data_IF_112925763421
#
_entry.id   IF_112925763421
#
_cell.length_a   1.000
_cell.length_b   1.000
_cell.length_c   1.000
_cell.angle_alpha   90.00
_cell.angle_beta   90.00
_cell.angle_gamma   90.00
#
_symmetry.space_group_name_H-M   'P 1'
#
loop_
_entity.id
_entity.type
_entity.pdbx_description
1 polymer ?
#
# COMPACT_ATOMS: atom_id res chain seq x y z
N UNK A 1 10.43 -1.32 -0.88
CA UNK A 1 10.00 -2.75 -0.70
C UNK A 1 10.07 -3.71 -1.79
N UNK A 2 11.26 -3.23 -2.51
CA UNK A 2 11.87 -4.19 -3.40
C UNK A 2 12.61 -4.96 -2.90
N UNK A 3 13.68 -4.81 -1.71
CA UNK A 3 14.45 -4.82 -1.14
C UNK A 3 14.18 -5.73 0.10
N UNK A 4 15.01 -6.99 0.39
CA UNK A 4 14.82 -7.99 1.29
C UNK A 4 14.68 -7.11 2.67
N UNK A 5 15.44 -5.81 2.83
CA UNK A 5 15.32 -5.15 4.16
C UNK A 5 13.86 -4.48 4.11
N UNK A 6 13.52 -4.04 2.96
CA UNK A 6 11.93 -3.84 2.96
C UNK A 6 11.17 -4.29 3.24
N UNK A 7 10.72 -5.74 2.47
CA UNK A 7 9.71 -6.64 2.93
C UNK A 7 10.42 -7.26 4.24
N UNK A 8 11.16 -7.35 4.96
CA UNK A 8 11.28 -7.81 6.52
C UNK A 8 10.65 -7.00 7.34
N UNK A 9 10.92 -5.13 6.63
CA UNK A 9 10.32 -4.34 7.82
C UNK A 9 8.69 -4.53 7.42
N UNK A 10 7.99 -4.61 6.46
CA UNK A 10 6.57 -4.69 6.11
C UNK A 10 5.94 -5.72 6.85
N UNK A 11 6.70 -7.25 6.75
CA UNK A 11 6.59 -8.05 7.38
C UNK A 11 6.16 -8.07 8.94
N UNK A 12 7.26 -7.55 9.67
CA UNK A 12 7.34 -6.94 10.85
C UNK A 12 5.98 -6.29 11.63
N UNK A 13 5.61 -5.00 10.61
CA UNK A 13 4.46 -4.14 10.52
C UNK A 13 3.17 -5.14 10.71
N UNK A 14 3.13 -6.15 9.42
CA UNK A 14 1.92 -6.76 9.53
C UNK A 14 2.03 -8.20 10.83
N UNK A 15 2.96 -7.88 11.55
CA UNK A 15 3.34 -9.01 12.52
C UNK A 15 1.49 -9.00 13.52
N UNK A 16 1.57 -7.90 13.88
CA UNK A 16 0.06 -7.22 14.72
C UNK A 16 -1.22 -6.65 14.03
N UNK A 17 -1.01 -6.42 12.52
CA UNK A 17 -1.90 -5.99 11.74
C UNK A 17 -2.16 -6.58 10.57
N UNK A 18 -4.04 -6.67 10.04
CA UNK A 18 -4.35 -7.44 9.10
C UNK A 18 -3.81 -6.27 7.33
N UNK A 19 -3.94 -5.12 7.72
CA UNK A 19 -4.25 -4.19 7.03
C UNK A 19 -2.77 -3.03 6.71
N UNK A 20 -2.78 -2.29 5.85
CA UNK A 20 -1.95 -1.09 5.73
C UNK A 20 -2.23 0.16 6.73
N UNK A 21 -3.63 0.25 6.51
CA UNK A 21 -4.11 1.11 7.46
C UNK A 21 -5.48 1.10 7.76
N UNK A 22 -5.87 1.16 9.09
CA UNK A 22 -7.22 0.55 10.27
C UNK A 22 -7.70 -0.76 9.70
N UNK A 23 -8.96 -1.50 9.63
CA UNK A 23 -9.34 -2.48 9.96
C UNK A 23 -10.01 -3.57 8.61
N UNK A 24 -9.85 -2.87 7.57
CA UNK A 24 -10.73 -3.15 6.49
C UNK A 24 -9.35 -2.66 5.00
N UNK A 25 -10.23 -3.54 3.96
CA UNK A 25 -9.01 -3.58 3.34
C UNK A 25 -8.85 -1.87 2.47
N UNK A 26 -7.65 -1.14 2.21
CA UNK A 26 -7.91 0.45 1.66
C UNK A 26 -7.00 0.72 0.48
N UNK A 27 -7.47 1.65 0.14
CA UNK A 27 -6.36 2.20 -1.22
C UNK A 27 -4.69 1.94 -0.29
N UNK A 28 -4.61 2.07 0.57
CA UNK A 28 -2.93 1.98 1.69
C UNK A 28 -2.12 0.66 0.94
N UNK A 29 -3.32 -0.26 1.40
CA UNK A 29 -3.19 -2.13 0.67
C UNK A 29 -2.87 -1.95 -0.49
N UNK A 30 -3.66 -1.22 -1.18
CA UNK A 30 -3.13 -0.98 -2.82
C UNK A 30 -1.77 -0.56 -3.52
N UNK A 31 -1.45 0.73 -2.82
CA UNK A 31 -0.28 1.31 -2.73
C UNK A 31 1.16 0.58 -2.49
N UNK A 32 0.77 -0.03 -1.00
CA UNK A 32 1.65 -0.71 -1.04
C UNK A 32 1.99 -2.37 -1.64
N UNK A 33 0.62 -2.65 -2.03
CA UNK A 33 0.68 -4.09 -2.83
C UNK A 33 1.43 -3.97 -4.38
N UNK A 34 1.04 -2.93 -4.61
CA UNK A 34 1.30 -2.32 -6.24
C UNK A 34 3.29 -1.87 -6.35
N UNK A 35 3.98 -1.94 -4.85
CA UNK A 35 5.20 -1.52 -4.56
C UNK A 35 5.95 -2.97 -4.12
N UNK A 36 5.29 -3.61 -3.93
CA UNK A 36 5.92 -5.42 -3.90
C UNK A 36 5.57 -5.63 -5.33
N UNK A 37 7.16 -6.12 -5.75
CA UNK A 37 7.00 -6.59 -7.26
C UNK A 37 6.71 -7.99 -7.34
N UNK A 38 6.05 -8.92 -6.44
CA UNK A 38 5.76 -10.09 -6.56
C UNK A 38 5.69 -10.79 -5.17
N UNK A 39 5.13 -12.16 -5.15
CA UNK A 39 4.91 -12.31 -3.54
C UNK A 39 5.95 -13.00 -3.02
N UNK A 40 5.70 -12.52 -1.29
CA UNK A 40 7.37 -12.54 -0.67
C UNK A 40 7.38 -13.55 -0.39
N UNK A 41 8.57 -13.94 -0.17
CA UNK A 41 8.74 -15.58 0.37
C UNK A 41 8.49 -15.55 1.30
N UNK A 42 8.64 -17.58 1.68
CA UNK A 42 7.42 -17.74 2.85
C UNK A 42 7.78 -17.81 3.75
N UNK A 43 9.33 -17.61 4.14
CA UNK A 43 9.95 -16.87 5.70
C UNK A 43 9.34 -15.96 6.22
N UNK A 44 8.26 -14.85 4.97
CA UNK A 44 8.04 -13.72 5.86
C UNK A 44 6.35 -13.66 5.61
N UNK A 45 6.13 -14.56 6.64
CA UNK A 45 4.75 -15.23 6.83
C UNK A 45 3.54 -14.18 6.72
N UNK A 46 3.92 -13.41 7.58
CA UNK A 46 2.71 -11.82 7.71
C UNK A 46 2.60 -11.54 6.28
N UNK A 47 3.88 -10.59 5.83
CA UNK A 47 4.17 -10.14 4.19
C UNK A 47 2.97 -11.29 3.40
N UNK A 48 3.57 -12.27 3.20
CA UNK A 48 2.46 -13.01 2.23
C UNK A 48 1.62 -13.23 2.45
N UNK A 49 0.87 -13.42 3.91
CA UNK A 49 -0.50 -13.64 4.75
C UNK A 49 -1.07 -12.79 3.90
N UNK A 50 -0.96 -10.96 3.92
CA UNK A 50 -1.11 -9.93 3.61
C UNK A 50 -1.34 -10.29 2.08
N UNK A 51 -0.24 -10.23 0.95
CA UNK A 51 -0.11 -10.18 0.10
C UNK A 51 -1.25 -10.80 -0.64
N UNK A 52 -1.35 -12.13 -0.41
CA UNK A 52 -2.14 -13.58 -0.58
C UNK A 52 -3.78 -12.89 -0.78
N UNK A 53 -3.90 -11.89 0.42
CA UNK A 53 -5.50 -11.30 0.99
C UNK A 53 -5.68 -10.02 0.14
N UNK A 54 -4.76 -9.17 0.26
CA UNK A 54 -4.84 -8.28 -0.59
C UNK A 54 -4.85 -8.66 -2.42
N UNK A 55 -4.25 -9.53 -2.91
CA UNK A 55 -4.24 -9.70 -4.23
C UNK A 55 -5.48 -10.20 -4.52
N UNK A 56 -6.64 -10.87 -3.63
CA UNK A 56 -7.99 -11.45 -3.91
C UNK A 56 -8.74 -10.27 -4.38
N UNK A 57 -8.37 -8.84 -4.07
CA UNK A 57 -9.26 -7.51 -4.12
C UNK A 57 -8.92 -6.80 -5.38
N UNK A 58 -7.68 -7.35 -6.09
CA UNK A 58 -7.28 -7.22 -7.48
C UNK A 58 -7.74 -6.62 -8.14
N UNK A 59 -9.17 -7.40 -8.33
CA UNK A 59 -10.35 -6.81 -9.28
C UNK A 59 -11.27 -5.42 -9.01
N UNK A 60 -11.38 -5.61 -7.76
CA UNK A 60 -12.32 -4.36 -7.13
C UNK A 60 -11.15 -3.47 -6.42
N UNK A 61 -10.29 -3.29 -6.58
CA UNK A 61 -9.32 -2.31 -6.20
C UNK A 61 -9.19 -0.95 -6.40
N UNK A 62 -10.42 -0.42 -7.47
CA UNK A 62 -10.34 0.88 -7.53
C UNK A 62 -11.74 0.91 -6.36
N UNK A 63 -12.83 0.50 -5.85
CA UNK A 63 -13.83 0.18 -5.28
C UNK A 63 -13.31 0.62 -3.83
N UNK A 64 -12.19 0.28 -3.30
CA UNK A 64 -11.56 0.19 -1.99
C UNK A 64 -11.54 1.13 -1.44
N UNK A 65 -11.87 1.94 -0.06
CA UNK A 65 -12.13 3.21 0.36
C UNK A 65 -10.47 3.58 0.74
N UNK A 66 -10.40 5.08 1.15
CA UNK A 66 -9.36 6.02 0.95
C UNK A 66 -8.59 6.58 0.01
N UNK A 67 -7.85 6.87 0.26
CA UNK A 67 -6.78 7.84 -1.02
C UNK A 67 -5.10 7.03 -0.29
N UNK A 68 -4.59 7.18 -1.81
CA UNK A 68 -2.96 6.58 -1.80
C UNK A 68 -2.05 7.67 -1.51
N UNK A 69 -1.80 7.26 -0.70
CA UNK A 69 -0.55 8.41 -0.04
C UNK A 69 1.06 8.10 -0.79
N UNK A 70 2.00 8.69 -0.38
CA UNK A 70 3.36 8.32 -0.90
C UNK A 70 3.70 7.27 0.24
N UNK A 71 4.89 5.88 -0.11
CA UNK A 71 4.75 4.99 0.62
C UNK A 71 5.64 5.12 2.34
N UNK A 72 6.24 5.81 2.47
CA UNK A 72 6.83 6.89 3.10
C UNK A 72 6.08 6.87 3.82
N UNK A 73 4.44 7.50 4.13
CA UNK A 73 3.44 7.86 4.68
C UNK A 73 2.69 6.99 5.45
N UNK A 74 2.86 5.18 5.33
CA UNK A 74 2.91 4.41 5.62
C UNK A 74 3.30 3.46 6.57
N UNK A 75 2.99 2.96 7.61
CA UNK A 75 4.10 2.65 8.61
C UNK A 75 4.03 3.79 9.28
N UNK A 76 5.21 3.01 10.63
CA UNK A 76 6.15 4.30 11.48
C UNK A 76 6.52 5.12 11.02
N UNK A 77 6.71 6.62 11.40
CA UNK A 77 6.65 7.81 11.23
C UNK A 77 7.97 8.26 11.44
N UNK A 78 9.12 7.11 11.36
CA UNK A 78 10.59 7.00 10.88
C UNK A 78 11.20 6.40 9.92
N UNK A 79 10.60 5.80 8.72
CA UNK A 79 11.32 5.18 7.88
C UNK A 79 11.27 5.91 7.02
N UNK A 80 12.23 7.15 6.49
CA UNK A 80 12.27 7.84 5.62
C UNK A 80 12.53 7.05 4.41
N UNK A 81 11.80 6.87 3.17
CA UNK A 81 12.24 6.30 2.30
C UNK A 81 13.12 7.23 0.91
N UNK A 82 14.75 6.60 0.86
CA UNK A 82 15.63 6.82 0.71
C UNK A 82 15.81 6.92 -1.01
N UNK A 83 14.10 6.59 -1.28
CA UNK A 83 14.16 6.51 -3.06
C UNK A 83 13.51 8.04 -3.44
N UNK A 84 14.23 9.18 -3.30
CA UNK A 84 14.27 10.41 -4.34
C UNK A 84 14.26 10.26 -5.39
N UNK A 85 13.30 10.98 -6.60
CA UNK A 85 13.57 11.50 -7.38
C UNK A 85 12.16 11.84 -8.08
N UNK A 86 12.21 13.29 -8.04
CA UNK A 86 11.32 14.29 -8.86
C UNK A 86 9.96 14.37 -8.96
N UNK A 87 9.07 15.27 -8.09
CA UNK A 87 7.78 16.04 -8.32
C UNK A 87 7.35 16.43 -9.58
N UNK A 88 6.20 16.54 -10.38
CA UNK A 88 5.69 17.40 -10.71
C UNK A 88 4.37 17.25 -10.38
N UNK A 89 3.39 18.71 -9.93
CA UNK A 89 2.23 18.88 -9.78
C UNK A 89 2.14 19.41 -10.96
N UNK A 90 0.63 19.09 -10.98
CA UNK A 90 -0.61 19.43 -12.24
C UNK A 90 -1.98 19.27 -12.10
N UNK A 91 -3.04 20.26 -11.42
CA UNK A 91 -4.26 20.48 -11.74
C UNK A 91 -5.18 19.99 -12.55
N UNK A 92 -6.14 19.97 -11.91
CA UNK A 92 -7.97 19.69 -12.43
C UNK A 92 -8.21 18.31 -13.43
N UNK A 93 -8.88 17.73 -12.79
CA UNK A 93 -10.61 18.39 -13.38
C UNK A 93 -11.62 18.21 -12.57
N UNK A 94 -12.36 19.15 -12.63
CA UNK A 94 -14.00 19.29 -12.24
C UNK A 94 -15.12 19.21 -13.33
N UNK A 95 -15.32 18.09 -12.91
CA UNK A 95 -16.12 17.71 -13.87
C UNK A 95 -17.60 17.05 -12.78
N UNK A 96 -18.38 18.00 -12.68
CA UNK A 96 -19.68 18.01 -12.96
C UNK A 96 -20.44 16.21 -12.78
N UNK A 97 -20.74 15.47 -11.60
CA UNK A 97 -21.30 15.21 -11.06
C UNK A 97 -23.13 15.79 -10.94
N UNK A 98 -24.00 16.37 -11.31
CA UNK A 98 -25.12 16.75 -11.68
C UNK A 98 -26.06 15.61 -10.74
N UNK A 99 -26.16 15.96 -9.56
CA UNK A 99 -26.62 14.67 -8.34
C UNK A 99 -28.34 15.59 -8.35
N UNK A 100 -29.28 15.21 -9.45
CA UNK A 100 -30.91 15.47 -9.07
C UNK A 100 -31.69 14.19 -9.79
#
# INVERSE_FOLDING_TARGET
LKTPAGLQHLNDFLADKSYIEGYVPSQADIAVFEAVSGPPPAELHHALRWYNHIKSYEKQKASLPGIKKALGKYGPADVEDTTGSGGATDSKDDDDIDLF
#
